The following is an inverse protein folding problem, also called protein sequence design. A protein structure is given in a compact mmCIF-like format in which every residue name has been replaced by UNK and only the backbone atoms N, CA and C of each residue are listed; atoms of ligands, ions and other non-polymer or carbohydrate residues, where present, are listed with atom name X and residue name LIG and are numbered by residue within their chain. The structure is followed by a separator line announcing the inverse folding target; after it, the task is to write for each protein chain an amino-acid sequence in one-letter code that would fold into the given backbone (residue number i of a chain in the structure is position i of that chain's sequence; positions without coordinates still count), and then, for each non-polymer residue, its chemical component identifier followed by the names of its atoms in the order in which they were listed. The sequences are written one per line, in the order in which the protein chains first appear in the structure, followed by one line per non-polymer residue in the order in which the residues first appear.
data_IF_665921893647
#
_entry.id   IF_665921893647
#
_cell.length_a   1.000
_cell.length_b   1.000
_cell.length_c   1.000
_cell.angle_alpha   90.00
_cell.angle_beta   90.00
_cell.angle_gamma   90.00
#
_symmetry.space_group_name_H-M   'P 1'
#
loop_
_entity.id
_entity.type
_entity.pdbx_description
1 polymer ?
#
# COMPACT_ATOMS: atom_id res chain seq x y z
N UNK A 1 21.18 -4.03 -17.54
CA UNK A 1 19.72 -4.56 -18.72
C UNK A 1 18.79 -4.65 -17.95
N UNK A 2 17.98 -3.84 -18.93
CA UNK A 2 16.40 -4.25 -18.66
C UNK A 2 15.70 -5.01 -19.12
N UNK A 3 15.01 -5.72 -18.11
CA UNK A 3 14.58 -6.75 -18.59
C UNK A 3 13.29 -6.94 -19.55
N UNK A 4 12.90 -7.37 -20.44
CA UNK A 4 12.04 -7.62 -21.50
C UNK A 4 10.53 -7.03 -20.26
N UNK A 5 9.72 -6.09 -21.23
CA UNK A 5 8.45 -5.70 -20.37
C UNK A 5 7.44 -6.84 -20.86
N UNK A 6 6.93 -7.23 -20.43
CA UNK A 6 5.89 -8.79 -20.46
C UNK A 6 4.47 -7.63 -20.93
N UNK A 7 3.54 -8.40 -21.66
CA UNK A 7 2.53 -7.73 -22.05
C UNK A 7 1.48 -7.81 -20.66
N UNK A 8 1.79 -8.29 -19.97
CA UNK A 8 1.15 -8.23 -18.31
C UNK A 8 1.67 -7.32 -17.65
N UNK A 9 2.82 -6.43 -17.82
CA UNK A 9 3.12 -5.24 -17.31
C UNK A 9 2.56 -4.06 -18.10
N UNK A 10 2.61 -4.55 -19.58
CA UNK A 10 1.65 -3.15 -20.25
C UNK A 10 0.44 -2.93 -19.67
N UNK A 11 -0.12 -4.11 -19.39
CA UNK A 11 -1.45 -4.37 -19.00
C UNK A 11 -1.55 -3.64 -18.18
N UNK A 12 -1.11 -3.95 -17.47
CA UNK A 12 -1.18 -3.59 -15.80
C UNK A 12 -1.07 -1.66 -15.70
N UNK A 13 0.13 -1.25 -16.28
CA UNK A 13 0.25 0.06 -16.62
C UNK A 13 -0.93 0.25 -17.01
N UNK A 14 -1.15 0.04 -17.93
CA UNK A 14 -2.91 0.64 -18.95
C UNK A 14 -4.03 0.49 -17.99
N UNK A 15 -4.07 -0.36 -16.64
CA UNK A 15 -5.03 -0.25 -16.39
C UNK A 15 -5.17 0.40 -15.08
N UNK A 16 -3.76 0.73 -14.34
CA UNK A 16 -3.32 1.74 -13.50
C UNK A 16 -3.25 3.32 -13.77
N UNK A 17 -3.08 3.39 -15.18
CA UNK A 17 -3.10 4.72 -15.79
C UNK A 17 -4.58 5.19 -15.47
N UNK A 18 -5.67 4.35 -15.79
CA UNK A 18 -6.91 4.44 -15.98
C UNK A 18 -7.41 4.81 -14.56
N UNK A 19 -7.29 3.87 -13.95
CA UNK A 19 -7.30 4.31 -12.42
C UNK A 19 -6.80 4.99 -11.36
N UNK A 20 -5.64 5.80 -12.08
CA UNK A 20 -5.27 6.91 -11.92
C UNK A 20 -5.91 8.34 -12.22
N UNK A 21 -6.19 8.59 -13.74
CA UNK A 21 -7.43 9.28 -14.09
C UNK A 21 -8.91 9.50 -14.58
N UNK A 22 -9.54 8.24 -13.62
CA UNK A 22 -10.86 8.47 -12.87
C UNK A 22 -11.10 9.02 -12.09
N UNK A 23 -9.51 8.93 -11.24
CA UNK A 23 -9.81 9.63 -9.47
C UNK A 23 -10.36 8.17 -8.54
N UNK A 24 -10.38 6.75 -9.06
CA UNK A 24 -10.50 6.01 -8.32
C UNK A 24 -9.35 5.52 -7.42
N UNK A 25 -7.87 5.64 -7.86
CA UNK A 25 -6.84 5.29 -7.34
C UNK A 25 -7.06 6.46 -5.91
N UNK A 26 -7.10 7.45 -6.08
CA UNK A 26 -7.05 8.49 -4.91
C UNK A 26 -8.22 8.27 -3.95
N UNK A 27 -9.31 7.62 -4.42
CA UNK A 27 -10.99 7.61 -3.65
C UNK A 27 -10.34 6.18 -2.90
N UNK A 28 -9.72 5.30 -3.71
CA UNK A 28 -9.35 3.69 -2.54
C UNK A 28 -8.25 4.20 -1.49
N UNK A 29 -7.32 5.13 -2.25
CA UNK A 29 -6.11 5.54 -1.04
C UNK A 29 -6.69 6.56 0.27
N UNK A 30 -7.36 7.09 0.06
CA UNK A 30 -8.67 7.94 1.05
C UNK A 30 -9.15 6.81 1.86
N UNK A 31 -9.71 5.67 0.97
CA UNK A 31 -10.84 4.88 2.19
C UNK A 31 -9.55 3.95 2.99
N UNK A 32 -8.45 3.45 2.15
CA UNK A 32 -7.41 2.77 2.90
C UNK A 32 -6.84 3.30 3.78
N UNK A 33 -6.34 4.79 4.05
CA UNK A 33 -5.78 5.24 4.92
C UNK A 33 -6.62 5.62 6.11
N UNK A 34 -8.00 5.72 5.59
CA UNK A 34 -9.22 6.16 6.77
C UNK A 34 -9.26 4.89 7.87
N UNK A 35 -9.32 3.76 7.11
CA UNK A 35 -9.44 3.00 7.99
C UNK A 35 -8.23 2.03 8.40
N UNK A 36 -7.28 2.50 8.25
CA UNK A 36 -6.07 1.91 8.81
C UNK A 36 -6.16 3.07 9.68
N UNK A 37 -6.01 4.44 10.16
CA UNK A 37 -6.09 5.17 11.48
C UNK A 37 -7.59 4.59 11.99
N UNK A 38 -8.32 4.21 11.74
CA UNK A 38 -9.62 4.02 12.86
C UNK A 38 -9.38 2.44 13.02
N UNK A 39 -8.59 1.78 12.81
CA UNK A 39 -7.61 0.45 12.92
C UNK A 39 -6.67 0.73 14.17
N UNK A 40 -6.55 1.69 14.74
CA UNK A 40 -5.39 2.27 14.95
C UNK A 40 -3.59 1.48 14.69
N UNK A 41 -3.43 1.34 13.31
CA UNK A 41 -2.24 0.47 12.48
C UNK A 41 -1.91 1.94 12.75
N UNK A 42 -2.24 2.95 12.05
CA UNK A 42 -1.39 4.14 11.64
C UNK A 42 -0.60 4.63 13.08
N UNK A 43 -1.01 4.67 14.08
CA UNK A 43 -0.56 4.98 15.63
C UNK A 43 0.35 3.82 15.83
N UNK A 44 -0.22 3.26 15.83
CA UNK A 44 0.85 1.64 16.27
C UNK A 44 1.90 1.58 15.53
N UNK A 45 2.03 1.82 14.32
CA UNK A 45 3.32 2.24 13.05
C UNK A 45 3.82 3.30 13.97
N UNK A 46 3.75 4.23 14.03
CA UNK A 46 3.96 5.43 14.66
C UNK A 46 4.92 5.26 15.97
N UNK A 47 4.15 4.40 16.76
CA UNK A 47 4.67 4.26 17.75
C UNK A 47 5.88 3.34 17.89
N UNK A 48 5.89 2.01 17.16
CA UNK A 48 7.27 1.68 16.48
C UNK A 48 8.19 2.27 16.46
N UNK A 49 8.12 3.04 15.41
CA UNK A 49 9.17 3.83 14.63
C UNK A 49 9.99 4.53 15.58
N UNK A 50 9.04 5.44 16.24
CA UNK A 50 9.61 6.02 17.65
C UNK A 50 10.63 5.11 18.71
N UNK A 51 9.75 4.57 19.25
CA UNK A 51 10.31 3.24 19.99
C UNK A 51 11.84 2.79 19.56
N UNK A 52 11.59 2.52 18.01
CA UNK A 52 13.15 2.21 17.15
C UNK A 52 14.25 3.01 17.40
N UNK A 53 13.55 4.38 16.60
CA UNK A 53 14.49 5.63 16.87
C UNK A 53 15.59 5.68 18.22
N UNK A 54 14.35 5.72 19.34
CA UNK A 54 14.97 6.11 20.57
C UNK A 54 16.24 4.60 21.06
N UNK A 55 16.03 3.71 20.46
CA UNK A 55 16.85 2.51 20.63
C UNK A 55 18.13 2.63 19.50
N UNK A 56 18.11 3.72 18.69
CA UNK A 56 18.73 4.18 17.88
C UNK A 56 20.44 4.96 18.17
N UNK A 57 21.55 4.36 18.54
CA UNK A 57 22.35 6.06 18.24
C UNK A 57 23.63 6.11 17.33
N UNK A 58 23.63 6.75 16.21
CA UNK A 58 22.19 7.58 16.07
C UNK A 58 21.24 7.43 15.30
N UNK A 59 20.19 7.74 15.32
CA UNK A 59 19.22 7.36 14.44
C UNK A 59 18.76 7.07 13.26
N UNK A 60 18.68 6.32 12.66
CA UNK A 60 18.86 5.94 10.82
C UNK A 60 17.36 6.16 10.28
N UNK A 61 16.77 6.79 9.64
CA UNK A 61 15.66 6.72 8.79
C UNK A 61 15.58 5.64 7.89
N UNK A 62 16.39 5.41 7.45
CA UNK A 62 16.85 4.14 6.62
C UNK A 62 16.38 2.72 6.81
N UNK A 63 17.14 2.50 8.33
CA UNK A 63 16.93 1.52 8.80
C UNK A 63 15.02 1.43 9.63
N UNK A 64 15.05 2.39 9.92
CA UNK A 64 13.67 2.58 10.66
C UNK A 64 12.63 2.10 9.55
N UNK A 65 12.60 2.62 8.12
CA UNK A 65 12.04 2.70 7.18
C UNK A 65 11.92 1.04 6.54
N UNK A 66 13.36 0.66 6.33
CA UNK A 66 13.23 -0.74 6.30
C UNK A 66 12.44 -1.57 6.91
N UNK A 67 12.52 -1.57 8.96
CA UNK A 67 12.15 -2.56 9.16
C UNK A 67 10.36 -2.49 9.21
N UNK A 68 9.97 -1.14 9.25
CA UNK A 68 8.60 -1.01 9.30
C UNK A 68 7.45 -0.49 7.83
N UNK A 69 8.25 -0.97 6.88
CA UNK A 69 7.76 -1.22 5.51
C UNK A 69 7.00 -2.46 5.17
N UNK A 70 6.29 -2.30 4.04
CA UNK A 70 5.22 -3.22 3.75
C UNK A 70 6.30 -4.66 2.91
N UNK A 71 7.66 -4.11 2.87
CA UNK A 71 9.14 -5.18 2.47
C UNK A 71 9.49 -6.07 4.12
N UNK A 72 9.10 -5.67 5.41
CA UNK A 72 9.86 -6.36 6.60
C UNK A 72 8.13 -6.24 7.36
N UNK A 73 8.27 -5.89 8.94
CA UNK A 73 6.86 -6.58 9.39
C UNK A 73 5.79 -5.54 8.88
N UNK A 74 5.63 -4.33 8.57
CA UNK A 74 4.46 -3.08 7.77
C UNK A 74 3.53 -4.33 7.42
N UNK A 75 3.73 -4.82 6.70
CA UNK A 75 3.07 -5.86 6.26
C UNK A 75 2.26 -7.02 6.52
N UNK A 76 2.89 -7.52 7.54
CA UNK A 76 2.22 -8.45 8.19
C UNK A 76 1.00 -7.89 9.31
N UNK A 77 1.33 -6.81 9.63
CA UNK A 77 0.70 -5.86 10.44
C UNK A 77 -0.77 -5.32 10.21
N UNK A 78 -0.57 -5.33 9.00
CA UNK A 78 -1.69 -4.61 8.32
C UNK A 78 -3.46 -5.62 8.58
N UNK A 79 -4.41 -4.92 9.17
CA UNK A 79 -5.53 -5.73 9.01
C UNK A 79 -6.04 -6.57 8.13
N UNK A 80 -6.38 -7.69 8.27
CA UNK A 80 -6.74 -8.83 7.11
C UNK A 80 -7.98 -8.39 6.56
N UNK A 81 -8.94 -7.71 7.29
CA UNK A 81 -10.36 -7.07 7.13
C UNK A 81 -10.04 -5.72 5.67
N UNK A 82 -9.51 -4.96 6.25
CA UNK A 82 -8.89 -3.65 5.11
C UNK A 82 -7.90 -4.48 4.30
N UNK A 83 -7.44 -5.12 4.42
CA UNK A 83 -6.44 -6.35 3.02
C UNK A 83 -7.63 -6.35 2.43
N UNK A 84 -8.28 -7.31 2.85
CA UNK A 84 -9.61 -8.01 1.95
C UNK A 84 -10.59 -7.16 0.84
N UNK A 85 -11.18 -5.84 1.93
CA UNK A 85 -12.03 -5.16 1.52
C UNK A 85 -11.32 -4.47 0.21
N UNK A 86 -10.04 -3.55 0.24
CA UNK A 86 -9.45 -2.96 -0.37
C UNK A 86 -8.86 -3.77 -1.77
N UNK A 87 -8.11 -4.94 -1.25
CA UNK A 87 -8.40 -5.75 -2.45
C UNK A 87 -9.72 -6.18 -3.36
N UNK A 88 -11.07 -6.29 -3.10
CA UNK A 88 -12.53 -6.29 -3.38
C UNK A 88 -12.73 -5.27 -4.07
N UNK A 89 -11.95 -4.30 -3.86
CA UNK A 89 -12.62 -2.74 -4.46
C UNK A 89 -11.75 -2.84 -5.92
N UNK A 90 -10.24 -3.21 -5.39
CA UNK A 90 -9.56 -2.91 -6.66
C UNK A 90 -9.79 -3.84 -8.31
N UNK A 91 -10.23 -5.30 -7.43
CA UNK A 91 -10.80 -6.34 -8.22
C UNK A 91 -12.25 -5.86 -8.96
N UNK A 92 -12.71 -4.91 -8.31
CA UNK A 92 -14.03 -4.57 -9.12
C UNK A 92 -14.24 -3.56 -9.95
N UNK A 93 -12.58 -2.67 -9.87
CA UNK A 93 -12.50 -1.82 -10.80
C UNK A 93 -11.48 -2.06 -12.14
N UNK A 94 -10.71 -2.86 -11.48
CA UNK A 94 -10.04 -4.51 -12.57
C UNK A 94 -11.19 -4.95 -13.72
N UNK A 95 -12.10 -5.92 -12.87
CA UNK A 95 -13.51 -6.23 -13.88
C UNK A 95 -14.51 -5.15 -14.60
N UNK A 96 -14.34 -3.67 -14.07
CA UNK A 96 -15.17 -3.10 -15.57
C UNK A 96 -14.30 -2.95 -16.02
N UNK A 97 -12.61 -2.73 -16.36
CA UNK A 97 -12.31 -2.30 -17.32
C UNK A 97 -12.53 -3.24 -18.53
N UNK A 98 -13.12 -4.54 -18.70
CA UNK A 98 -13.03 -5.60 -19.49
C UNK A 98 -14.60 -5.75 -19.72
N UNK A 99 -15.28 -5.32 -18.87
CA UNK A 99 -16.76 -5.29 -18.67
C UNK A 99 -17.75 -4.75 -20.11
N UNK A 100 -16.80 -4.07 -21.05
CA UNK A 100 -17.67 -3.25 -21.80
C UNK A 100 -17.86 -4.16 -23.31
#
# INVERSE_FOLDING_TARGET
MSKPTTDADVLYKQVHRRMVESGEWDRILRVLSAKLSEQGWSDELYHRAKERARMMDPPLFKTILEEISLHGEGKATVPLSVKREMTAQIRQFVKDQFEK
#
